data_IF_726442292635
#
_entry.id   IF_726442292635
#
_cell.length_a   1.000
_cell.length_b   1.000
_cell.length_c   1.000
_cell.angle_alpha   90.00
_cell.angle_beta   90.00
_cell.angle_gamma   90.00
#
_symmetry.space_group_name_H-M   'P 1'
#
loop_
_entity.id
_entity.type
_entity.pdbx_description
1 polymer ?
#
# COMPACT_ATOMS: atom_id res chain seq x y z
N UNK A 1 27.51 22.30 -50.40
CA UNK A 1 27.45 20.37 -50.67
C UNK A 1 26.26 20.13 -49.78
N UNK A 2 25.15 19.65 -49.91
CA UNK A 2 24.18 19.11 -49.08
C UNK A 2 25.20 18.33 -48.00
N UNK A 3 24.39 19.08 -46.70
CA UNK A 3 25.23 18.60 -45.50
C UNK A 3 24.25 17.24 -44.99
N UNK A 4 25.15 15.84 -44.95
CA UNK A 4 24.31 14.59 -44.34
C UNK A 4 24.48 15.26 -43.07
N UNK A 5 22.59 14.85 -42.92
CA UNK A 5 21.93 14.87 -41.51
C UNK A 5 22.20 13.68 -41.31
N UNK A 6 22.77 13.14 -40.02
CA UNK A 6 22.62 11.55 -39.48
C UNK A 6 21.25 11.64 -39.43
N UNK A 7 20.42 10.76 -39.50
CA UNK A 7 19.31 9.95 -39.60
C UNK A 7 19.82 9.47 -37.82
N UNK A 8 19.19 9.53 -36.71
CA UNK A 8 19.61 8.52 -35.25
C UNK A 8 18.14 7.28 -35.61
N UNK A 9 18.42 6.30 -35.94
CA UNK A 9 18.27 5.14 -35.56
C UNK A 9 17.40 4.49 -34.29
N UNK A 10 16.25 5.23 -33.93
CA UNK A 10 16.02 4.72 -32.85
C UNK A 10 15.08 3.62 -32.19
N UNK A 11 15.21 2.66 -31.59
CA UNK A 11 14.66 2.01 -31.31
C UNK A 11 12.61 1.67 -31.26
N UNK A 12 12.04 1.51 -31.96
CA UNK A 12 10.55 2.19 -31.53
C UNK A 12 9.84 1.50 -30.18
N UNK A 13 9.13 2.36 -29.98
CA UNK A 13 8.41 1.97 -28.67
C UNK A 13 9.66 2.61 -27.16
N UNK A 14 10.91 2.99 -27.73
CA UNK A 14 12.13 3.19 -26.34
C UNK A 14 11.67 4.66 -25.25
N UNK A 15 10.45 5.30 -25.63
CA UNK A 15 9.95 6.11 -24.95
C UNK A 15 8.54 5.78 -24.10
N UNK A 16 8.26 4.17 -24.01
CA UNK A 16 7.21 3.48 -23.49
C UNK A 16 5.85 3.90 -24.59
N UNK A 17 4.77 3.87 -23.41
CA UNK A 17 3.20 3.79 -23.94
C UNK A 17 2.94 5.13 -24.13
N UNK A 18 1.81 5.94 -24.86
CA UNK A 18 1.87 6.75 -25.32
C UNK A 18 0.16 6.67 -25.64
N UNK A 19 -0.74 6.47 -24.70
CA UNK A 19 -2.28 6.34 -24.93
C UNK A 19 -3.55 7.89 -25.50
N UNK A 20 -2.35 9.13 -24.82
CA UNK A 20 -2.89 10.25 -24.73
C UNK A 20 -3.06 11.04 -26.45
N UNK A 21 -1.62 10.55 -27.15
CA UNK A 21 -1.63 10.86 -28.66
C UNK A 21 -1.76 9.67 -29.29
N UNK A 22 -2.43 8.75 -29.08
CA UNK A 22 -2.70 7.58 -29.93
C UNK A 22 -3.12 7.89 -31.13
N UNK A 23 -4.08 8.79 -31.42
CA UNK A 23 -4.61 9.63 -32.63
C UNK A 23 -3.54 10.29 -33.55
N UNK A 24 -2.67 10.48 -33.09
CA UNK A 24 -1.95 11.70 -34.02
C UNK A 24 -0.57 10.61 -34.27
N UNK A 25 0.12 11.58 -35.62
CA UNK A 25 1.35 10.83 -36.47
C UNK A 25 2.23 10.74 -35.30
N UNK A 26 2.69 10.05 -34.38
CA UNK A 26 3.66 9.51 -33.40
C UNK A 26 4.87 9.87 -34.19
N UNK A 27 6.15 9.86 -33.19
CA UNK A 27 7.51 9.40 -33.86
C UNK A 27 7.57 8.25 -33.33
N UNK A 28 8.63 6.91 -34.31
CA UNK A 28 8.43 5.63 -33.85
C UNK A 28 8.71 5.20 -32.53
N UNK A 29 9.77 6.31 -31.58
CA UNK A 29 9.94 5.96 -30.76
C UNK A 29 9.03 6.17 -29.65
N UNK A 30 7.32 6.18 -29.87
CA UNK A 30 6.81 5.78 -29.11
C UNK A 30 5.03 4.77 -29.68
N UNK A 31 5.37 3.90 -28.33
CA UNK A 31 4.18 2.41 -28.70
C UNK A 31 2.72 3.25 -28.26
N UNK A 32 1.69 2.86 -29.24
CA UNK A 32 0.35 3.41 -29.20
C UNK A 32 -0.08 2.01 -28.09
N UNK A 33 0.61 0.94 -28.68
CA UNK A 33 -0.37 -0.48 -28.17
C UNK A 33 1.08 -1.19 -27.76
N UNK A 34 0.80 -1.74 -26.30
CA UNK A 34 1.83 -3.02 -25.74
C UNK A 34 0.84 -4.31 -24.98
N UNK A 35 1.11 -4.69 -25.64
CA UNK A 35 0.71 -6.20 -25.17
C UNK A 35 1.40 -7.37 -24.85
N UNK A 36 2.08 -8.15 -24.08
CA UNK A 36 2.31 -8.86 -23.66
C UNK A 36 4.02 -8.15 -24.25
N UNK A 37 3.97 -7.08 -23.87
CA UNK A 37 5.72 -7.10 -23.71
C UNK A 37 6.76 -6.54 -22.73
N UNK A 38 8.20 -6.48 -22.69
CA UNK A 38 8.41 -5.92 -21.46
C UNK A 38 9.86 -5.40 -21.92
N UNK A 39 9.85 -4.06 -21.77
CA UNK A 39 11.41 -3.41 -21.86
C UNK A 39 12.57 -3.52 -20.63
N UNK A 40 13.49 -4.35 -21.25
CA UNK A 40 14.74 -4.91 -20.59
C UNK A 40 15.25 -4.01 -20.45
N UNK A 41 16.56 -4.43 -19.02
CA UNK A 41 17.67 -2.78 -18.69
C UNK A 41 18.52 -2.66 -19.79
N UNK A 42 18.49 -3.34 -20.52
CA UNK A 42 19.68 -2.56 -22.19
C UNK A 42 18.34 -1.84 -22.94
N UNK A 43 17.02 -1.49 -22.41
CA UNK A 43 15.86 -0.66 -23.13
C UNK A 43 15.88 -0.97 -24.60
N UNK A 44 15.73 -2.98 -24.57
CA UNK A 44 15.14 -3.30 -25.46
C UNK A 44 13.53 -4.48 -25.53
N UNK A 45 12.82 -3.80 -26.32
CA UNK A 45 11.76 -4.73 -26.34
C UNK A 45 11.55 -6.15 -26.71
N UNK A 46 10.84 -7.12 -25.63
CA UNK A 46 10.91 -8.45 -25.24
C UNK A 46 9.65 -9.08 -25.03
N UNK A 47 9.42 -10.32 -25.09
CA UNK A 47 8.13 -10.45 -24.96
C UNK A 47 8.10 -11.13 -23.23
N UNK A 48 7.21 -10.72 -22.53
CA UNK A 48 6.70 -11.51 -21.05
C UNK A 48 7.22 -13.13 -20.55
N UNK A 49 7.90 -13.46 -19.82
CA UNK A 49 7.91 -14.88 -19.84
C UNK A 49 6.10 -15.75 -19.87
N UNK A 50 6.07 -16.80 -19.86
CA UNK A 50 5.07 -17.35 -19.71
C UNK A 50 4.73 -17.95 -17.97
N UNK A 51 3.53 -18.04 -17.73
CA UNK A 51 3.15 -18.54 -16.15
C UNK A 51 3.91 -19.55 -15.86
N UNK A 52 3.99 -19.83 -14.42
CA UNK A 52 3.95 -21.45 -14.00
C UNK A 52 3.18 -21.44 -12.79
N UNK A 53 2.53 -22.19 -12.91
CA UNK A 53 1.74 -22.50 -11.47
C UNK A 53 2.21 -23.09 -10.14
N UNK A 54 1.85 -22.36 -9.25
CA UNK A 54 2.44 -22.76 -7.88
C UNK A 54 1.86 -23.53 -7.39
N UNK A 55 0.21 -23.80 -7.21
CA UNK A 55 -0.86 -24.41 -6.51
C UNK A 55 -0.50 -26.03 -7.23
N UNK A 56 -0.58 -26.67 -6.28
CA UNK A 56 -0.39 -28.03 -6.15
C UNK A 56 -2.24 -28.85 -5.96
N UNK A 57 -2.83 -28.05 -5.27
CA UNK A 57 -4.32 -28.23 -5.10
C UNK A 57 -4.93 -27.13 -5.21
N UNK A 58 -6.19 -27.15 -6.09
CA UNK A 58 -7.43 -26.35 -6.22
C UNK A 58 -7.85 -25.45 -5.12
N UNK A 59 -7.77 -24.18 -5.23
CA UNK A 59 -8.56 -23.55 -3.86
C UNK A 59 -9.97 -23.94 -4.57
N UNK A 60 -10.67 -24.52 -2.92
CA UNK A 60 -12.08 -24.36 -2.92
C UNK A 60 -12.97 -22.97 -2.71
N UNK A 61 -13.73 -23.53 -3.20
CA UNK A 61 -14.83 -22.54 -3.35
C UNK A 61 -14.42 -20.97 -4.08
N UNK A 62 -14.27 -19.82 -3.63
CA UNK A 62 -14.11 -18.62 -4.63
C UNK A 62 -12.70 -18.54 -4.78
N UNK A 63 -12.18 -18.58 -6.10
CA UNK A 63 -10.80 -18.83 -6.49
C UNK A 63 -9.80 -17.97 -6.86
N UNK A 64 -10.53 -16.89 -6.06
CA UNK A 64 -9.43 -15.49 -5.86
C UNK A 64 -8.80 -15.47 -4.36
N UNK A 65 -7.64 -15.12 -4.85
CA UNK A 65 -6.73 -14.96 -3.79
C UNK A 65 -6.63 -13.28 -3.88
N UNK A 66 -7.06 -12.85 -2.66
CA UNK A 66 -7.37 -11.45 -2.24
C UNK A 66 -6.44 -11.24 -1.69
N UNK A 67 -5.39 -11.33 -0.91
CA UNK A 67 -3.87 -10.91 -0.09
C UNK A 67 -2.98 -11.68 -0.44
N UNK A 68 -1.91 -11.49 -0.69
CA UNK A 68 -0.59 -11.80 -0.53
C UNK A 68 0.25 -11.10 0.60
N UNK A 69 0.89 -11.93 1.49
CA UNK A 69 1.79 -10.96 2.31
C UNK A 69 2.92 -11.84 2.88
N UNK A 70 4.20 -11.07 3.16
CA UNK A 70 5.35 -12.35 3.23
C UNK A 70 5.23 -11.89 4.86
N UNK A 71 5.56 -13.04 5.82
CA UNK A 71 5.57 -12.89 7.26
C UNK A 71 6.74 -13.41 7.64
N UNK A 72 7.35 -12.71 8.34
CA UNK A 72 8.85 -13.23 9.33
C UNK A 72 8.35 -13.13 10.28
N UNK A 73 9.25 -14.56 10.48
CA UNK A 73 8.94 -15.02 12.40
C UNK A 73 9.55 -14.84 12.95
N UNK A 74 9.84 -14.99 14.14
CA UNK A 74 11.43 -14.78 15.31
C UNK A 74 12.09 -15.36 15.31
N UNK A 75 11.77 -16.55 14.53
CA UNK A 75 13.06 -17.54 13.99
C UNK A 75 13.67 -16.81 12.97
N UNK A 76 13.38 -15.76 12.00
CA UNK A 76 13.74 -15.58 10.92
C UNK A 76 13.72 -15.89 9.53
N UNK A 77 11.82 -17.12 9.61
CA UNK A 77 12.27 -17.51 8.41
C UNK A 77 10.99 -16.70 7.78
N UNK A 78 11.10 -16.76 7.02
CA UNK A 78 10.17 -16.08 5.63
C UNK A 78 8.90 -17.08 5.35
N UNK A 79 7.29 -16.57 5.30
CA UNK A 79 6.37 -17.27 4.79
C UNK A 79 5.27 -16.57 4.00
N UNK A 80 4.72 -17.34 3.25
CA UNK A 80 3.76 -16.38 2.20
C UNK A 80 2.76 -16.83 2.97
N UNK A 81 1.78 -15.91 3.35
CA UNK A 81 0.67 -15.56 3.93
C UNK A 81 -0.87 -15.54 2.90
N UNK A 82 -1.50 -16.11 2.81
CA UNK A 82 -2.68 -15.92 1.41
C UNK A 82 -4.34 -15.82 2.23
N UNK A 83 -4.70 -14.88 1.67
CA UNK A 83 -6.33 -14.91 1.67
C UNK A 83 -7.27 -15.50 0.76
N UNK A 84 -8.14 -16.20 0.84
CA UNK A 84 -9.14 -16.74 -0.18
C UNK A 84 -10.12 -17.70 0.50
N UNK A 85 -11.28 -17.30 -0.19
CA UNK A 85 -12.97 -18.05 0.31
C UNK A 85 -13.22 -17.81 1.85
N UNK A 86 -12.90 -16.60 2.67
CA UNK A 86 -13.00 -15.83 3.97
C UNK A 86 -11.76 -17.17 4.43
N UNK A 87 -10.97 -17.46 4.19
CA UNK A 87 -9.63 -18.51 4.89
C UNK A 87 -8.39 -17.94 4.88
N UNK A 88 -7.81 -17.82 5.95
CA UNK A 88 -6.03 -17.52 5.78
C UNK A 88 -5.02 -18.67 5.87
N UNK A 89 -4.16 -19.06 4.82
CA UNK A 89 -3.42 -19.92 4.68
C UNK A 89 -2.10 -19.47 4.63
N UNK A 90 -0.98 -20.18 5.29
CA UNK A 90 0.06 -20.01 5.22
C UNK A 90 1.01 -20.90 4.41
N UNK A 91 0.77 -21.42 3.41
CA UNK A 91 2.06 -22.06 2.45
C UNK A 91 0.65 -21.91 0.95
N UNK A 92 1.62 -21.02 0.17
CA UNK A 92 1.14 -20.62 -0.80
C UNK A 92 0.36 -21.94 -2.21
N UNK A 93 1.04 -22.63 -1.98
CA UNK A 93 1.34 -24.37 -2.96
C UNK A 93 -0.26 -25.49 -2.33
N UNK A 94 -0.32 -25.20 -1.37
CA UNK A 94 -1.50 -25.88 -1.09
C UNK A 94 -2.78 -24.68 -0.58
N UNK A 95 -4.42 -25.49 -0.80
CA UNK A 95 -5.14 -24.49 -0.35
C UNK A 95 -6.26 -25.41 0.53
N UNK A 96 -6.02 -26.71 0.73
CA UNK A 96 -6.19 -27.30 2.05
C UNK A 96 -6.66 -27.54 3.42
N UNK A 97 -7.94 -27.41 3.54
CA UNK A 97 -7.75 -27.25 5.20
C UNK A 97 -7.34 -28.08 5.93
N UNK A 98 -5.94 -29.03 5.23
CA UNK A 98 -5.10 -30.47 5.85
C UNK A 98 -4.20 -29.49 6.84
N UNK A 99 -3.99 -28.45 7.78
CA UNK A 99 -3.32 -28.02 8.31
C UNK A 99 -2.98 -26.69 7.98
N UNK A 100 -3.14 -26.29 6.84
CA UNK A 100 -2.83 -24.85 6.14
C UNK A 100 -3.66 -24.03 6.33
N UNK A 101 -5.12 -24.64 6.45
CA UNK A 101 -6.08 -22.39 7.14
C UNK A 101 -5.32 -22.93 8.48
N UNK A 102 -4.74 -21.54 8.56
CA UNK A 102 -4.97 -20.57 10.12
C UNK A 102 -5.49 -20.08 10.37
N UNK A 103 -7.12 -19.80 9.86
CA UNK A 103 -7.92 -18.88 10.32
C UNK A 103 -8.27 -18.69 11.45
N UNK A 104 -8.71 -17.52 12.08
CA UNK A 104 -9.17 -17.24 13.31
C UNK A 104 -10.72 -17.95 13.17
N UNK A 105 -11.12 -18.98 14.41
CA UNK A 105 -12.12 -19.46 14.42
C UNK A 105 -13.38 -18.67 14.58
N UNK A 106 -13.05 -17.16 14.92
CA UNK A 106 -14.09 -16.21 15.92
C UNK A 106 -14.37 -15.04 14.46
N UNK A 107 -13.38 -15.05 13.82
CA UNK A 107 -13.33 -13.99 12.64
C UNK A 107 -13.70 -14.01 11.29
N UNK A 108 -14.16 -15.03 10.66
CA UNK A 108 -14.09 -15.70 9.48
C UNK A 108 -15.15 -15.51 9.26
N UNK A 109 -15.21 -13.83 8.21
CA UNK A 109 -16.29 -13.88 7.37
C UNK A 109 -15.91 -13.05 6.11
N UNK A 110 -14.30 -12.10 5.93
CA UNK A 110 -13.71 -11.40 5.09
C UNK A 110 -12.57 -11.80 4.49
N UNK A 111 -12.21 -11.05 3.26
CA UNK A 111 -11.20 -11.94 3.52
C UNK A 111 -9.94 -10.49 2.53
N UNK A 112 -10.09 -9.47 3.03
CA UNK A 112 -9.58 -8.30 2.70
C UNK A 112 -8.81 -7.92 3.82
N UNK A 113 -8.10 -8.40 4.40
CA UNK A 113 -7.20 -8.12 5.15
C UNK A 113 -6.18 -7.37 4.80
N UNK A 114 -5.42 -6.51 5.65
CA UNK A 114 -4.15 -5.86 5.86
C UNK A 114 -2.93 -6.53 6.76
N UNK A 115 -2.27 -7.14 6.41
CA UNK A 115 -1.56 -7.87 7.76
C UNK A 115 0.10 -6.62 7.77
N UNK A 116 0.76 -7.14 8.89
CA UNK A 116 1.97 -6.33 9.20
C UNK A 116 2.23 -7.37 10.40
N UNK A 117 4.07 -6.99 9.81
CA UNK A 117 5.09 -7.50 11.03
C UNK A 117 5.21 -6.82 11.91
N UNK A 118 5.13 -7.23 13.04
CA UNK A 118 5.55 -6.52 14.56
C UNK A 118 5.87 -7.43 15.50
N UNK A 119 7.44 -7.39 16.58
CA UNK A 119 7.80 -7.81 16.91
C UNK A 119 7.33 -9.12 16.71
N UNK A 120 8.19 -9.70 15.85
CA UNK A 120 8.25 -11.34 15.81
C UNK A 120 6.78 -11.76 15.49
N UNK A 121 5.57 -10.82 15.49
CA UNK A 121 4.47 -11.45 15.01
C UNK A 121 4.00 -10.96 13.49
N UNK A 122 2.56 -11.46 13.47
CA UNK A 122 1.80 -11.21 12.43
C UNK A 122 0.54 -10.79 12.95
N UNK A 123 0.39 -9.46 12.39
CA UNK A 123 -1.11 -8.42 13.06
C UNK A 123 -1.75 -8.94 11.69
N UNK A 124 -3.38 -8.56 11.98
CA UNK A 124 -4.07 -8.54 10.64
C UNK A 124 -5.13 -7.36 11.34
N UNK A 125 -5.21 -6.41 10.18
CA UNK A 125 -6.82 -5.44 10.20
C UNK A 125 -7.25 -5.37 9.37
N UNK A 126 -8.49 -4.90 9.80
CA UNK A 126 -9.57 -5.47 8.61
C UNK A 126 -10.74 -4.18 9.12
N UNK A 127 -11.80 -3.85 8.19
CA UNK A 127 -12.84 -3.25 8.84
C UNK A 127 -13.88 -3.51 9.09
N UNK A 128 -14.67 -3.68 10.29
CA UNK A 128 -15.66 -4.40 10.88
C UNK A 128 -15.54 -5.53 11.28
N UNK A 129 -14.21 -5.81 11.61
CA UNK A 129 -13.94 -7.00 12.11
C UNK A 129 -12.48 -6.54 13.31
N UNK A 130 -13.01 -7.70 14.75
CA UNK A 130 -11.76 -7.11 15.44
C UNK A 130 -10.37 -7.96 14.86
N UNK A 131 -9.05 -6.66 15.27
CA UNK A 131 -7.77 -7.26 14.31
C UNK A 131 -7.57 -8.55 14.85
N UNK A 132 -6.50 -9.30 14.01
CA UNK A 132 -6.39 -10.99 14.55
C UNK A 132 -4.70 -10.92 14.83
N UNK A 133 -4.05 -11.48 15.64
CA UNK A 133 -2.80 -11.41 15.58
C UNK A 133 -2.23 -13.03 15.57
N UNK A 134 -0.51 -13.61 15.30
CA UNK A 134 -0.43 -14.83 15.36
C UNK A 134 1.03 -14.56 15.45
N UNK A 135 1.55 -15.63 16.12
CA UNK A 135 2.87 -15.96 16.55
C UNK A 135 3.84 -17.37 16.21
N UNK A 136 3.26 -18.22 16.46
CA UNK A 136 3.49 -19.66 16.04
C UNK A 136 2.30 -20.53 16.14
N UNK A 137 0.74 -20.40 16.70
CA UNK A 137 -0.47 -20.90 16.30
C UNK A 137 -0.69 -20.04 15.10
N UNK A 138 -2.29 -20.54 15.00
CA UNK A 138 -3.23 -20.10 14.28
C UNK A 138 -3.51 -19.35 14.84
N UNK A 139 -4.53 -18.13 13.96
CA UNK A 139 -4.78 -16.58 14.14
C UNK A 139 -5.88 -16.98 15.24
N UNK A 140 -5.80 -15.55 16.33
CA UNK A 140 -6.37 -15.24 17.32
C UNK A 140 -7.03 -13.65 17.49
N UNK A 141 -8.02 -13.47 18.18
CA UNK A 141 -8.42 -12.10 18.71
C UNK A 141 -6.94 -11.58 19.44
N UNK A 142 -6.90 -10.59 18.89
CA UNK A 142 -6.04 -9.50 19.21
C UNK A 142 -6.77 -9.05 20.80
N UNK A 143 -6.26 -9.33 21.96
CA UNK A 143 -6.52 -8.58 22.97
C UNK A 143 -5.16 -7.05 23.31
N UNK A 144 -6.46 -6.18 23.80
CA UNK A 144 -5.75 -4.76 23.86
C UNK A 144 -5.85 -4.10 25.35
N UNK A 145 -4.77 -4.02 26.32
CA UNK A 145 -5.14 -3.26 27.30
C UNK A 145 -5.55 -1.85 26.94
N UNK A 146 -7.11 -0.83 27.15
CA UNK A 146 -7.55 0.27 26.69
C UNK A 146 -8.45 0.15 25.43
N UNK A 147 -8.09 1.22 24.80
CA UNK A 147 -9.14 1.50 23.72
C UNK A 147 -8.56 1.54 22.38
N UNK A 148 -8.26 -0.10 21.75
CA UNK A 148 -7.77 -0.21 20.63
C UNK A 148 -8.34 0.11 19.43
N UNK A 149 -7.44 -0.08 18.25
CA UNK A 149 -8.15 0.27 16.71
C UNK A 149 -8.74 -1.21 16.06
N UNK A 150 -10.25 -0.39 15.40
CA UNK A 150 -11.11 -1.84 14.98
C UNK A 150 -11.15 -1.44 13.89
N UNK A 151 -9.80 -0.67 13.17
CA UNK A 151 -10.19 0.49 11.66
C UNK A 151 -9.52 -0.73 10.17
N UNK A 152 -9.43 0.28 9.15
CA UNK A 152 -9.00 -0.57 8.29
C UNK A 152 -7.78 -0.50 7.38
N UNK A 153 -7.17 0.43 7.98
CA UNK A 153 -5.80 0.68 7.90
C UNK A 153 -4.87 0.53 9.18
N UNK A 154 -3.11 -0.17 9.17
CA UNK A 154 -2.61 0.35 10.09
C UNK A 154 -1.09 0.18 9.57
N UNK A 155 0.25 0.66 10.10
CA UNK A 155 1.31 0.57 9.63
C UNK A 155 1.91 0.24 10.85
N UNK A 156 3.02 -0.41 11.07
CA UNK A 156 4.05 -0.67 11.84
C UNK A 156 5.12 -0.40 11.81
N UNK A 157 5.52 1.52 12.45
CA UNK A 157 6.50 2.05 12.13
C UNK A 157 7.21 2.49 13.04
N UNK A 158 8.40 3.19 13.85
CA UNK A 158 8.76 3.64 14.61
C UNK A 158 8.50 3.11 15.63
N UNK A 159 9.09 1.70 15.83
CA UNK A 159 9.22 0.99 17.11
C UNK A 159 7.32 0.55 17.60
N UNK A 160 6.01 0.57 16.69
CA UNK A 160 4.80 1.23 16.96
C UNK A 160 4.47 0.72 16.30
N UNK A 161 2.75 0.55 16.36
CA UNK A 161 1.90 0.07 15.44
C UNK A 161 1.23 1.73 15.55
N UNK A 162 0.54 2.45 14.33
CA UNK A 162 -0.11 2.95 13.99
C UNK A 162 -1.28 2.67 13.22
N UNK A 163 -2.66 2.71 13.51
CA UNK A 163 -3.73 2.36 13.24
C UNK A 163 -4.79 3.51 12.85
N UNK A 164 -5.72 3.46 12.05
CA UNK A 164 -6.92 3.99 12.02
C UNK A 164 -7.86 3.22 13.05
N UNK A 165 -9.01 4.20 13.28
CA UNK A 165 -10.23 3.70 14.26
C UNK A 165 -11.66 3.03 13.39
N UNK A 166 -12.47 2.82 13.87
CA UNK A 166 -13.73 2.58 13.10
C UNK A 166 -14.03 3.93 12.81
N UNK A 167 -13.95 4.82 13.60
CA UNK A 167 -14.70 6.29 12.68
C UNK A 167 -13.98 7.29 11.79
N UNK A 168 -12.54 6.24 10.88
CA UNK A 168 -11.97 6.79 9.86
C UNK A 168 -11.29 8.35 10.46
N UNK A 169 -11.93 8.62 11.35
CA UNK A 169 -11.08 9.64 12.00
C UNK A 169 -10.12 9.85 13.03
N UNK A 170 -10.11 8.85 13.77
CA UNK A 170 -8.83 8.73 14.83
C UNK A 170 -8.08 7.99 14.46
N UNK A 171 -6.49 7.83 14.71
CA UNK A 171 -5.32 6.90 14.52
C UNK A 171 -5.05 6.62 16.05
N UNK A 172 -5.05 5.31 16.67
CA UNK A 172 -4.49 5.09 17.46
C UNK A 172 -3.44 4.53 17.27
N UNK A 173 -2.19 4.61 18.11
CA UNK A 173 -1.32 4.80 18.77
C UNK A 173 -0.88 3.69 19.79
N UNK A 174 -0.25 2.48 19.50
CA UNK A 174 0.19 1.93 20.44
C UNK A 174 1.34 2.02 21.05
N UNK A 175 1.65 1.24 22.53
CA UNK A 175 3.12 1.53 23.57
C UNK A 175 4.12 1.05 22.61
N UNK A 176 5.33 1.54 23.06
CA UNK A 176 6.54 1.58 22.13
C UNK A 176 7.26 -0.33 22.33
N UNK A 177 7.00 -1.01 21.54
CA UNK A 177 7.53 -2.15 20.97
C UNK A 177 6.48 -3.17 21.71
N UNK A 178 5.06 -3.09 21.84
CA UNK A 178 4.03 -3.44 22.56
C UNK A 178 2.76 -2.92 21.49
N UNK A 179 2.29 -4.70 21.20
CA UNK A 179 1.09 -4.25 20.07
C UNK A 179 -0.22 -4.32 20.96
N UNK A 180 0.05 -4.24 22.47
CA UNK A 180 -1.07 -4.73 22.87
C UNK A 180 -2.34 -3.60 23.87
N UNK A 181 -0.63 -2.90 23.97
CA UNK A 181 -1.06 -1.27 25.04
C UNK A 181 -1.52 -0.23 24.19
N UNK A 182 -2.42 0.47 24.56
CA UNK A 182 -3.16 1.46 23.94
C UNK A 182 -2.98 2.67 25.18
N UNK A 183 -2.91 2.60 26.23
CA UNK A 183 -2.86 3.04 27.30
C UNK A 183 -2.41 4.48 27.27
N UNK A 184 -2.66 5.84 27.19
CA UNK A 184 -1.58 7.06 27.49
C UNK A 184 -0.63 6.96 28.73
N UNK A 185 -0.84 5.94 29.71
CA UNK A 185 -0.17 5.66 30.82
C UNK A 185 1.09 5.04 30.39
N UNK A 186 0.84 4.01 29.40
CA UNK A 186 2.11 3.43 28.95
C UNK A 186 2.80 3.54 27.62
N UNK A 187 2.21 4.95 27.22
CA UNK A 187 3.25 6.05 26.25
C UNK A 187 1.97 5.46 24.88
N UNK A 188 1.32 4.92 25.18
CA UNK A 188 0.06 4.83 24.13
C UNK A 188 -0.51 6.35 23.74
N UNK A 189 -1.16 6.69 22.63
CA UNK A 189 -1.15 7.53 22.06
C UNK A 189 -2.49 7.56 21.26
N UNK A 190 -3.24 8.85 20.88
CA UNK A 190 -4.58 8.67 19.64
C UNK A 190 -4.35 10.53 19.36
N UNK A 191 -4.55 10.25 17.90
CA UNK A 191 -4.58 11.81 17.19
C UNK A 191 -5.99 11.52 16.42
N UNK A 192 -6.79 12.26 16.93
CA UNK A 192 -7.90 12.82 16.52
C UNK A 192 -7.93 13.87 14.78
N UNK A 193 -7.83 13.20 14.10
CA UNK A 193 -7.43 13.43 12.61
C UNK A 193 -8.85 14.86 12.35
N UNK A 194 -9.86 15.06 12.73
CA UNK A 194 -11.23 15.76 12.50
C UNK A 194 -10.84 17.29 12.76
N UNK A 195 -9.82 17.37 13.69
CA UNK A 195 -8.93 18.96 13.94
C UNK A 195 -7.82 19.15 13.47
N UNK A 196 -7.21 18.43 12.36
CA UNK A 196 -6.08 18.61 11.55
C UNK A 196 -6.65 18.90 9.88
N UNK A 197 -7.64 18.31 9.30
CA UNK A 197 -8.18 18.30 8.41
C UNK A 197 -8.00 19.42 7.70
N UNK A 198 -7.71 19.88 6.54
CA UNK A 198 -8.19 21.33 6.17
C UNK A 198 -9.24 21.34 5.13
N UNK A 199 -10.31 22.18 5.60
CA UNK A 199 -11.60 22.36 5.04
C UNK A 199 -12.49 21.31 4.97
N UNK A 200 -13.01 21.53 6.74
CA UNK A 200 -13.67 20.16 7.25
C UNK A 200 -13.54 19.10 7.68
N UNK A 201 -13.78 17.83 6.79
CA UNK A 201 -14.03 16.68 7.75
C UNK A 201 -13.20 15.83 6.28
N UNK A 202 -12.45 14.99 6.11
CA UNK A 202 -12.15 13.95 4.89
C UNK A 202 -11.77 12.57 5.89
N UNK A 203 -11.67 11.67 5.48
CA UNK A 203 -11.91 9.99 5.95
C UNK A 203 -10.78 9.77 5.62
N UNK A 204 -9.88 8.94 6.50
CA UNK A 204 -8.58 8.27 6.37
C UNK A 204 -8.66 7.13 5.79
N UNK A 205 -7.93 6.96 4.73
CA UNK A 205 -8.41 5.97 3.45
C UNK A 205 -6.67 4.74 3.98
N UNK A 206 -5.96 5.89 4.22
CA UNK A 206 -4.74 4.57 4.57
C UNK A 206 -3.21 5.49 4.92
N UNK A 207 -2.40 4.58 6.05
CA UNK A 207 -1.39 5.29 6.68
C UNK A 207 -0.22 4.69 6.26
N UNK A 208 1.00 5.27 5.93
CA UNK A 208 2.36 4.55 5.47
C UNK A 208 3.55 5.32 6.22
N UNK A 209 4.17 4.95 6.13
CA UNK A 209 5.64 5.82 7.21
C UNK A 209 6.64 5.52 6.11
N UNK A 210 7.40 6.92 6.04
CA UNK A 210 8.62 6.94 5.28
C UNK A 210 10.07 8.13 5.25
N UNK A 211 10.92 7.85 5.85
CA UNK A 211 12.19 8.69 6.17
C UNK A 211 11.67 9.26 7.72
N UNK A 212 11.69 8.89 8.83
CA UNK A 212 11.10 9.28 9.70
C UNK A 212 9.81 10.35 9.95
N UNK A 213 8.74 10.32 8.79
CA UNK A 213 8.00 10.63 9.20
C UNK A 213 6.43 9.73 8.63
N UNK A 214 5.38 10.21 9.39
CA UNK A 214 4.66 9.54 9.15
C UNK A 214 3.07 10.11 8.67
N UNK A 215 2.78 9.30 7.27
CA UNK A 215 1.57 10.05 6.48
C UNK A 215 0.20 9.42 6.74
N UNK A 216 -0.31 10.25 6.42
CA UNK A 216 -2.03 9.65 7.09
C UNK A 216 -2.73 10.45 5.29
N UNK A 217 -2.83 9.14 4.55
CA UNK A 217 -4.22 9.30 3.46
C UNK A 217 -5.22 9.11 3.75
N UNK A 218 -5.74 10.81 3.22
CA UNK A 218 -7.54 10.65 3.15
C UNK A 218 -8.02 10.45 2.26
N UNK A 219 -8.99 10.99 1.45
CA UNK A 219 -9.57 10.82 -0.07
C UNK A 219 -9.29 11.70 -0.62
N UNK A 220 -9.23 13.44 0.06
CA UNK A 220 -8.58 14.32 -0.76
C UNK A 220 -7.52 15.04 -0.05
N UNK A 221 -6.84 14.63 0.71
CA UNK A 221 -6.39 15.62 1.49
C UNK A 221 -4.90 14.45 2.05
N UNK A 222 -3.59 14.37 2.35
CA UNK A 222 -2.39 14.12 2.54
C UNK A 222 -2.06 15.02 3.76
N UNK A 223 -1.80 14.40 4.66
CA UNK A 223 -1.58 14.99 6.29
C UNK A 223 0.28 14.39 6.47
N UNK A 224 1.05 15.11 6.49
CA UNK A 224 2.47 14.87 6.87
C UNK A 224 2.81 15.02 8.71
N UNK A 225 3.65 13.94 9.41
CA UNK A 225 3.79 14.08 10.58
C UNK A 225 5.14 14.05 10.40
N UNK A 226 5.70 14.85 11.56
CA UNK A 226 7.33 14.82 11.86
C UNK A 226 7.27 14.59 13.26
N UNK A 227 8.89 14.88 14.09
CA UNK A 227 9.35 15.34 14.83
C UNK A 227 10.18 16.36 15.03
N UNK A 228 9.76 17.25 15.37
CA UNK A 228 10.59 18.71 15.16
C UNK A 228 11.92 18.80 15.69
N UNK A 229 12.40 17.66 16.56
CA UNK A 229 13.35 17.69 17.91
C UNK A 229 14.46 17.02 17.42
N UNK A 230 14.25 15.33 16.38
CA UNK A 230 14.77 14.14 16.42
C UNK A 230 14.77 13.49 17.44
N UNK A 231 14.19 12.29 16.88
CA UNK A 231 14.09 11.59 18.11
C UNK A 231 15.07 10.14 17.84
N UNK A 232 15.50 9.57 18.81
CA UNK A 232 16.79 8.35 18.66
C UNK A 232 15.81 7.09 17.59
N UNK A 233 14.72 6.91 18.25
CA UNK A 233 13.86 5.61 17.63
C UNK A 233 13.12 6.41 16.69
N UNK A 234 12.83 7.33 16.02
CA UNK A 234 11.81 7.82 15.33
C UNK A 234 11.08 9.14 15.33
N UNK A 235 9.78 8.48 15.54
CA UNK A 235 8.72 9.57 15.77
C UNK A 235 7.95 9.14 17.03
N UNK A 236 8.21 10.39 18.12
CA UNK A 236 7.37 9.91 19.74
C UNK A 236 5.88 11.08 19.31
N UNK A 237 4.79 9.95 19.48
CA UNK A 237 3.69 10.96 19.64
C UNK A 237 3.70 12.18 20.48
N UNK A 238 4.35 12.33 21.82
CA UNK A 238 4.03 13.08 22.80
C UNK A 238 4.69 14.99 21.81
N UNK A 239 5.93 14.59 20.81
CA UNK A 239 6.39 15.76 20.46
C UNK A 239 6.10 15.71 18.34
N UNK A 240 5.34 14.71 17.93
CA UNK A 240 4.96 15.23 17.01
C UNK A 240 4.42 16.28 16.57
N UNK A 241 4.58 16.60 15.13
CA UNK A 241 3.50 17.82 14.51
C UNK A 241 3.50 17.64 13.15
N UNK A 242 2.27 18.51 12.74
CA UNK A 242 2.03 18.32 11.22
C UNK A 242 3.25 19.46 10.34
N UNK A 243 4.07 18.76 9.40
CA UNK A 243 4.88 19.31 9.05
C UNK A 243 4.09 20.11 7.21
N UNK A 244 3.66 19.19 7.29
CA UNK A 244 2.81 19.37 5.56
C UNK A 244 0.92 19.16 5.32
N UNK A 245 0.98 19.76 4.91
CA UNK A 245 -0.85 19.41 4.19
C UNK A 245 -1.15 19.25 2.96
N UNK A 246 -0.78 18.32 2.27
CA UNK A 246 -1.35 18.47 0.90
C UNK A 246 -2.44 18.80 0.40
N UNK A 247 -3.25 19.45 0.33
CA UNK A 247 -4.96 19.46 -0.45
C UNK A 247 -5.04 19.27 -1.61
N UNK A 248 -6.24 18.63 -1.99
CA UNK A 248 -6.87 18.51 -3.25
C UNK A 248 -6.39 17.07 -3.89
N UNK A 249 -5.64 16.43 -3.15
CA UNK A 249 -5.04 14.99 -3.49
C UNK A 249 -4.55 14.12 -2.29
N UNK A 250 -6.08 13.10 -2.57
CA UNK A 250 -5.54 11.96 -1.75
C UNK A 250 -5.16 10.64 -2.20
N UNK A 251 -5.40 9.72 -1.67
CA UNK A 251 -5.99 8.39 -1.79
C UNK A 251 -7.05 7.51 -2.19
N UNK A 252 -7.22 6.95 -3.10
CA UNK A 252 -8.26 6.04 -3.34
C UNK A 252 -8.91 4.40 -2.73
N UNK A 253 -7.55 4.34 -2.70
CA UNK A 253 -7.39 2.89 -2.52
C UNK A 253 -6.17 2.72 -1.26
N UNK A 254 -6.50 1.74 -0.29
CA UNK A 254 -5.57 1.28 1.05
C UNK A 254 -4.45 0.43 0.39
N UNK A 255 -4.46 -0.42 -0.12
CA UNK A 255 -3.56 -1.27 -0.91
C UNK A 255 -2.82 -0.53 -2.14
N UNK A 256 -3.01 0.34 -2.54
CA UNK A 256 -2.50 0.90 -3.54
C UNK A 256 -1.21 1.46 -3.33
N UNK A 257 -1.01 1.72 -1.95
CA UNK A 257 0.29 2.44 -1.55
C UNK A 257 1.35 1.62 -1.40
N UNK A 258 2.50 2.18 -2.22
CA UNK A 258 4.13 1.31 -2.28
C UNK A 258 5.33 2.10 -1.62
N UNK A 259 5.64 1.80 -1.18
CA UNK A 259 7.20 2.37 -1.19
C UNK A 259 8.13 1.71 -2.02
N UNK A 260 8.59 2.53 -3.13
CA UNK A 260 9.65 2.11 -3.98
C UNK A 260 11.29 2.88 -4.01
N UNK A 261 12.01 1.75 -3.67
CA UNK A 261 13.49 1.97 -2.98
C UNK A 261 13.47 3.19 -1.78
N UNK A 262 14.43 3.71 -1.88
CA UNK A 262 14.70 5.00 -0.45
C UNK A 262 14.02 5.97 -0.19
N UNK A 263 13.32 6.49 -1.22
CA UNK A 263 12.70 7.88 -0.61
C UNK A 263 11.45 8.26 -1.64
N UNK A 264 10.84 7.58 -2.64
CA UNK A 264 9.68 7.70 -3.32
C UNK A 264 8.46 7.07 -2.68
N UNK A 265 7.26 7.30 -2.48
CA UNK A 265 6.46 6.52 -2.07
C UNK A 265 5.29 6.64 -3.24
N UNK A 266 4.79 5.56 -3.81
CA UNK A 266 3.40 5.77 -5.06
C UNK A 266 2.59 5.28 -4.60
N UNK A 267 1.27 5.63 -4.76
CA UNK A 267 -0.21 5.41 -4.47
C UNK A 267 -1.32 6.21 -6.11
N UNK A 268 -2.55 5.51 -5.52
CA UNK A 268 -2.81 5.85 -6.46
C UNK A 268 -4.15 6.81 -6.10
N UNK A 269 -4.11 8.00 -6.62
CA UNK A 269 -5.10 9.18 -6.37
C UNK A 269 -6.25 8.84 -7.27
N UNK A 270 -7.40 10.38 -7.37
CA UNK A 270 -8.46 10.31 -7.99
C UNK A 270 -8.05 10.89 -9.48
N UNK A 271 -6.63 11.43 -9.70
CA UNK A 271 -6.13 12.25 -10.66
C UNK A 271 -5.13 11.26 -11.61
N UNK A 272 -4.97 10.15 -11.06
CA UNK A 272 -4.30 8.75 -11.86
C UNK A 272 -3.10 8.34 -10.52
N UNK A 273 -1.64 7.69 -10.96
CA UNK A 273 -0.94 7.74 -10.09
C UNK A 273 -0.21 8.51 -10.24
N UNK A 274 0.40 8.60 -8.99
CA UNK A 274 1.31 9.52 -7.97
C UNK A 274 2.35 9.30 -7.09
N UNK A 275 3.41 9.87 -7.50
CA UNK A 275 4.61 9.89 -6.59
C UNK A 275 4.44 11.14 -5.57
N UNK A 276 4.90 10.71 -4.08
CA UNK A 276 5.38 11.85 -3.22
C UNK A 276 6.44 10.72 -2.66
N UNK A 277 7.56 11.95 -3.54
CA UNK A 277 8.89 12.17 -3.21
C UNK A 277 9.64 12.65 -2.38
N UNK A 278 10.82 12.54 -1.61
CA UNK A 278 11.22 13.31 -0.54
C UNK A 278 12.34 14.53 -1.36
N UNK A 279 11.66 15.71 -0.76
CA UNK A 279 12.87 16.70 -1.63
C UNK A 279 13.82 17.41 -0.76
N UNK A 280 15.24 17.44 -0.80
CA UNK A 280 16.25 17.38 -0.02
C UNK A 280 16.51 18.95 0.29
N UNK A 281 15.55 19.75 -0.82
CA UNK A 281 15.73 21.27 -0.16
C UNK A 281 14.30 22.32 -0.59
N UNK A 282 13.14 21.30 -0.82
CA UNK A 282 11.91 22.38 -0.83
C UNK A 282 11.47 22.05 0.17
N UNK A 283 10.73 23.18 1.07
CA UNK A 283 10.07 23.30 2.85
C UNK A 283 8.65 22.59 2.44
N UNK A 284 8.27 21.42 1.61
CA UNK A 284 7.00 20.77 0.85
C UNK A 284 7.48 19.71 0.16
N UNK A 285 6.84 18.15 -0.08
CA UNK A 285 7.23 17.50 -0.57
C UNK A 285 6.02 17.66 -1.86
N UNK A 286 6.98 17.64 -3.18
CA UNK A 286 5.63 18.22 -4.41
C UNK A 286 5.05 16.38 -4.76
N UNK A 287 4.23 16.31 -4.86
CA UNK A 287 3.57 15.32 -5.68
C UNK A 287 3.57 15.29 -6.96
N UNK A 288 3.89 13.98 -7.54
CA UNK A 288 4.81 14.19 -9.20
C UNK A 288 3.65 12.93 -9.67
N UNK A 289 2.48 13.61 -10.92
CA UNK A 289 2.03 12.75 -11.62
C UNK A 289 2.78 11.71 -12.86
N UNK A 290 2.83 10.87 -12.07
CA UNK A 290 3.70 9.46 -13.26
C UNK A 290 3.05 9.33 -14.64
N UNK A 291 2.32 9.39 -14.95
CA UNK A 291 0.66 9.09 -15.97
C UNK A 291 0.38 10.02 -16.94
N UNK A 292 1.42 11.25 -17.23
CA UNK A 292 0.94 12.04 -17.73
C UNK A 292 1.09 11.85 -19.50
N UNK A 293 1.23 10.67 -19.78
CA UNK A 293 1.44 10.09 -21.26
C UNK A 293 0.02 8.66 -21.62
N UNK A 294 -0.50 8.32 -20.38
CA UNK A 294 -1.53 7.37 -20.33
C UNK A 294 -2.51 7.69 -19.33
N UNK A 295 -2.80 9.24 -19.52
CA UNK A 295 -3.76 9.13 -18.08
C UNK A 295 -4.89 9.09 -17.85
N UNK A 296 -5.43 9.22 -19.71
CA UNK A 296 -7.04 9.11 -19.44
C UNK A 296 -7.34 7.55 -19.67
N UNK A 297 -6.43 6.64 -20.49
CA UNK A 297 -6.62 5.65 -19.56
C UNK A 297 -6.74 5.21 -18.36
N UNK A 298 -6.00 5.16 -17.81
CA UNK A 298 -6.08 4.97 -15.80
C UNK A 298 -7.32 5.46 -15.38
N UNK A 299 -7.70 6.77 -16.10
CA UNK A 299 -8.72 7.40 -15.31
C UNK A 299 -10.37 6.42 -15.49
N UNK A 300 -9.90 5.83 -16.99
CA UNK A 300 -11.57 5.29 -17.46
C UNK A 300 -11.36 3.46 -16.91
N UNK A 301 -9.87 3.05 -16.33
CA UNK A 301 -9.62 1.50 -15.54
C UNK A 301 -9.96 2.18 -14.27
N UNK A 302 -9.79 3.28 -13.81
CA UNK A 302 -10.21 3.68 -12.00
C UNK A 302 -11.84 3.52 -12.45
N UNK A 303 -12.55 4.44 -13.19
CA UNK A 303 -14.03 4.70 -13.92
C UNK A 303 -14.64 3.28 -13.45
N UNK A 304 -14.35 2.39 -14.60
CA UNK A 304 -14.57 1.20 -14.42
C UNK A 304 -14.39 0.40 -13.19
N UNK A 305 -13.53 0.17 -12.94
CA UNK A 305 -13.25 -0.25 -11.37
C UNK A 305 -13.99 0.20 -10.64
N UNK A 306 -14.35 1.71 -9.96
CA UNK A 306 -15.63 2.34 -9.23
C UNK A 306 -16.68 1.55 -9.40
N UNK A 307 -17.33 1.29 -10.42
CA UNK A 307 -18.50 1.00 -11.03
C UNK A 307 -18.90 -0.77 -10.25
N UNK A 308 -17.57 -1.60 -10.43
CA UNK A 308 -17.43 -2.90 -9.93
C UNK A 308 -17.18 -2.79 -8.37
N UNK A 309 -16.59 -1.81 -7.57
CA UNK A 309 -16.64 -2.08 -6.84
C UNK A 309 -15.90 -0.48 -5.80
N UNK A 310 -16.88 -0.06 -5.07
CA UNK A 310 -16.85 1.61 -4.96
C UNK A 310 -15.79 1.75 -4.16
N UNK A 311 -15.23 0.68 -3.35
CA UNK A 311 -14.72 0.88 -1.91
C UNK A 311 -12.31 0.74 -2.22
N UNK A 312 -12.69 0.24 -3.79
CA UNK A 312 -11.35 -0.16 -4.35
C UNK A 312 -11.04 -0.89 -3.59
N UNK A 313 -11.35 -2.40 -2.95
CA UNK A 313 -10.68 -3.22 -2.10
C UNK A 313 -9.90 -4.04 -2.77
N UNK A 314 -10.57 -4.46 -3.72
CA UNK A 314 -9.37 -5.12 -5.44
C UNK A 314 -8.61 -4.74 -5.63
N UNK A 315 -7.78 -3.48 -5.48
CA UNK A 315 -6.79 -2.75 -6.05
C UNK A 315 -5.62 -2.68 -5.31
N UNK A 316 -4.26 -3.38 -5.38
CA UNK A 316 -3.50 -3.37 -4.94
C UNK A 316 -2.37 -2.94 -5.74
N UNK A 317 -1.33 -2.81 -4.46
CA UNK A 317 0.18 -2.45 -4.80
C UNK A 317 0.81 -3.60 -5.00
N UNK A 318 1.89 -3.90 -5.25
CA UNK A 318 3.66 -4.76 -5.39
C UNK A 318 4.36 -4.42 -5.61
N UNK A 319 5.57 -4.95 -4.88
CA UNK A 319 6.69 -3.83 -5.46
C UNK A 319 7.81 -5.22 -5.09
N UNK A 320 8.69 -5.51 -5.89
CA UNK A 320 9.60 -6.70 -6.13
C UNK A 320 10.61 -6.27 -6.56
N UNK A 321 11.83 -5.74 -5.50
CA UNK A 321 13.07 -4.98 -5.45
C UNK A 321 13.92 -5.96 -6.44
N UNK A 322 13.74 -6.61 -6.99
CA UNK A 322 14.67 -7.17 -8.16
C UNK A 322 14.95 -6.95 -9.34
#
# INVERSE_FOLDING_TARGET
>A
MPQIKPIDIVAPGAFGLNTEKGALLLKPQWATVALNMVINRSGRASSRLGWNDQTTNPISGTKQIDVLHEYLTEAGVSQIITCADNKIYKDIDDYTDAGNDITNASAGTADHWQFLNFNGKLLGFQRGQTPITRTSSDFADASYSGTGPDGNCAVAAFGRIWAADADLQTVRISALLDETDYQIASGGATIDMSSVWTNGMDEIVAIAAMGGTLIVFGKNHIVLWADGSGSEIGLSPARMQVVDTIEGTGCIARDSIQATGEGDLIFLSRHGIQSLGRVIQSKSNPTVSLTKNVRSMILEVIGTQRTADSEFDQVRSTHSPE
#
